data_IF_834479787323
#
_entry.id   IF_834479787323
#
_cell.length_a   1.000
_cell.length_b   1.000
_cell.length_c   1.000
_cell.angle_alpha   90.00
_cell.angle_beta   90.00
_cell.angle_gamma   90.00
#
_symmetry.space_group_name_H-M   'P 1'
#
loop_
_entity.id
_entity.type
_entity.pdbx_description
1 polymer ?
#
# COMPACT_ATOMS: atom_id res chain seq x y z
N UNK A 1 1.61 -2.97 15.56
CA UNK A 1 0.65 -3.56 15.42
C UNK A 1 -0.02 -3.82 13.98
N UNK A 2 -0.57 -5.14 13.75
CA UNK A 2 -0.56 -5.30 12.29
C UNK A 2 -2.01 -4.62 12.08
N UNK A 3 -2.71 -3.74 13.10
CA UNK A 3 -4.36 -3.48 12.15
C UNK A 3 -4.45 -2.34 11.56
N UNK A 4 -3.50 -1.64 11.59
CA UNK A 4 -3.58 -0.71 10.43
C UNK A 4 -3.14 -1.13 9.18
N UNK A 5 -1.97 -2.02 9.01
CA UNK A 5 -1.89 -2.74 7.81
C UNK A 5 -3.19 -3.23 6.94
N UNK A 6 -3.62 -4.68 8.02
CA UNK A 6 -5.28 -4.97 7.46
C UNK A 6 -5.98 -3.99 7.16
N UNK A 7 -5.89 -2.57 7.81
CA UNK A 7 -7.10 -1.56 7.13
C UNK A 7 -6.58 -1.84 5.88
N UNK A 8 -5.50 -0.90 5.86
CA UNK A 8 -5.04 -0.41 4.61
C UNK A 8 -5.31 -1.18 3.41
N UNK A 9 -4.96 -2.72 3.66
CA UNK A 9 -4.45 -3.88 2.76
C UNK A 9 -6.16 -4.15 2.23
N UNK A 10 -7.64 -3.86 3.10
CA UNK A 10 -8.41 -4.28 2.41
C UNK A 10 -9.31 -2.74 2.00
N UNK A 11 -8.50 -1.72 2.04
CA UNK A 11 -9.11 -0.50 1.57
C UNK A 11 -8.25 -0.55 -0.15
N UNK A 12 -6.94 -0.76 -0.47
CA UNK A 12 -6.57 -1.35 -1.22
C UNK A 12 -7.08 -2.02 -2.45
N UNK A 13 -7.69 -3.55 -1.67
CA UNK A 13 -8.51 -4.38 -2.05
C UNK A 13 -9.67 -3.81 -2.66
N UNK A 14 -10.31 -3.40 -1.99
CA UNK A 14 -11.91 -2.74 -2.05
C UNK A 14 -11.56 -1.37 -3.42
N UNK A 15 -10.01 -0.71 -3.47
CA UNK A 15 -9.81 -0.12 -4.06
C UNK A 15 -9.49 -0.17 -5.66
N UNK A 16 -9.05 -1.49 -5.73
CA UNK A 16 -9.09 -2.16 -6.82
C UNK A 16 -10.35 -2.50 -7.77
N UNK A 17 -11.65 -3.05 -6.43
CA UNK A 17 -12.96 -3.78 -7.05
C UNK A 17 -13.72 -2.13 -7.52
N UNK A 18 -13.30 -1.09 -6.87
CA UNK A 18 -13.99 -0.16 -7.48
C UNK A 18 -13.81 0.90 -8.13
N UNK A 19 -11.96 0.35 -8.68
CA UNK A 19 -11.37 1.16 -9.91
C UNK A 19 -11.94 0.43 -11.33
N UNK A 20 -12.57 -1.07 -11.08
CA UNK A 20 -12.61 -1.80 -11.99
C UNK A 20 -13.74 -0.93 -12.94
N UNK A 21 -13.28 -0.61 -14.38
CA UNK A 21 -14.26 -0.47 -15.66
C UNK A 21 -14.11 1.28 -15.59
N UNK A 22 -13.66 2.14 -14.89
CA UNK A 22 -13.01 3.36 -14.91
C UNK A 22 -11.96 3.76 -15.27
N UNK A 23 -11.38 4.69 -15.84
CA UNK A 23 -10.05 5.66 -16.19
C UNK A 23 -9.66 5.91 -14.58
N UNK A 24 -8.19 4.99 -14.54
CA UNK A 24 -7.08 5.05 -12.64
C UNK A 24 -6.23 6.26 -12.98
N UNK A 25 -6.27 7.03 -11.90
CA UNK A 25 -4.91 7.99 -11.92
C UNK A 25 -4.19 6.97 -10.95
N UNK A 26 -3.52 6.17 -11.30
CA UNK A 26 -3.00 5.32 -10.63
C UNK A 26 -2.36 5.99 -9.87
N UNK A 27 -1.07 7.03 -9.82
CA UNK A 27 -0.27 8.02 -9.04
C UNK A 27 -1.24 8.43 -8.10
N UNK A 28 -2.19 9.56 -8.61
CA UNK A 28 -2.41 10.29 -7.48
C UNK A 28 -3.58 9.41 -6.36
N UNK A 29 -4.25 8.19 -7.04
CA UNK A 29 -4.98 7.45 -6.15
C UNK A 29 -4.25 6.99 -5.09
N UNK A 30 -2.94 5.98 -5.43
CA UNK A 30 -2.26 5.61 -4.56
C UNK A 30 -1.83 6.78 -3.39
N UNK A 31 -1.47 7.65 -3.77
CA UNK A 31 -0.99 8.85 -2.88
C UNK A 31 -2.27 8.60 -1.82
N UNK A 32 -3.22 8.58 -2.36
CA UNK A 32 -4.26 9.10 -1.22
C UNK A 32 -4.06 8.42 -0.42
N UNK A 33 -4.23 6.80 -0.72
CA UNK A 33 -4.13 5.36 -0.20
C UNK A 33 -3.20 5.17 0.60
N UNK A 34 -1.90 6.05 -0.04
CA UNK A 34 -0.79 6.04 1.39
C UNK A 34 -0.59 7.16 2.52
N UNK A 35 -1.27 8.24 1.87
CA UNK A 35 -1.63 8.94 3.23
C UNK A 35 -2.38 8.76 4.00
N UNK A 36 -3.45 8.08 3.68
CA UNK A 36 -4.58 7.37 4.55
C UNK A 36 -4.11 6.11 5.14
N UNK A 37 -3.33 5.53 4.72
CA UNK A 37 -2.43 4.33 5.54
C UNK A 37 -1.12 4.88 6.56
N UNK A 38 -0.89 5.94 6.56
CA UNK A 38 0.02 6.79 7.27
C UNK A 38 -0.55 7.50 7.93
N UNK A 39 -1.86 8.27 8.27
CA UNK A 39 -2.43 8.99 9.10
C UNK A 39 -3.54 7.65 10.07
N UNK A 40 -3.80 6.53 9.27
CA UNK A 40 -4.23 5.27 9.96
C UNK A 40 -3.52 4.56 10.58
N UNK A 41 -2.03 4.19 10.63
CA UNK A 41 -1.18 3.75 11.20
C UNK A 41 -0.80 4.98 12.82
N UNK A 42 -1.11 6.19 12.65
CA UNK A 42 -0.61 6.70 13.73
C UNK A 42 -1.78 6.80 14.60
N UNK A 43 -2.54 7.02 14.02
CA UNK A 43 -3.61 6.77 14.81
C UNK A 43 -4.10 5.64 15.76
N UNK A 44 -3.81 4.31 15.06
CA UNK A 44 -3.74 2.93 15.50
C UNK A 44 -2.67 2.88 16.47
N UNK A 45 -2.16 3.27 16.33
CA UNK A 45 -0.55 2.71 17.35
C UNK A 45 -0.66 3.84 18.30
N UNK A 46 -1.08 5.37 18.45
CA UNK A 46 -1.04 6.51 18.99
C UNK A 46 0.34 6.53 19.32
N UNK A 47 1.08 6.37 18.49
CA UNK A 47 2.50 6.81 18.84
C UNK A 47 3.27 7.84 18.00
N UNK A 48 1.97 9.30 18.73
CA UNK A 48 2.01 10.57 18.27
C UNK A 48 2.32 11.16 16.21
N UNK A 49 2.75 12.34 15.91
CA UNK A 49 2.66 12.48 14.78
C UNK A 49 3.49 11.49 13.83
N UNK A 50 3.86 10.86 12.81
CA UNK A 50 4.80 10.17 11.93
C UNK A 50 6.01 10.80 11.46
N UNK A 51 6.90 10.09 12.16
CA UNK A 51 8.45 10.59 11.38
C UNK A 51 8.44 10.36 10.31
N UNK A 52 9.33 11.42 9.87
CA UNK A 52 9.36 11.35 8.15
C UNK A 52 11.31 11.65 8.58
N UNK A 53 11.75 10.61 9.31
CA UNK A 53 13.04 9.97 8.52
C UNK A 53 13.56 9.27 7.00
N UNK A 54 15.24 9.24 6.41
CA UNK A 54 14.31 9.10 4.92
C UNK A 54 14.41 7.78 5.25
N UNK A 55 14.56 6.72 6.06
CA UNK A 55 14.31 5.49 6.15
C UNK A 55 12.85 5.07 5.89
N UNK A 56 12.12 5.84 6.96
CA UNK A 56 10.70 5.82 7.02
C UNK A 56 10.22 6.32 5.57
N UNK A 57 10.60 7.41 4.91
CA UNK A 57 9.91 7.82 3.98
C UNK A 57 10.02 6.80 2.84
N UNK A 58 11.21 6.12 2.58
CA UNK A 58 11.45 5.37 1.54
C UNK A 58 10.50 3.67 1.80
N UNK A 59 10.54 3.31 3.20
CA UNK A 59 9.21 2.26 3.38
C UNK A 59 7.98 2.96 3.37
N UNK A 60 7.68 4.19 3.41
CA UNK A 60 6.30 4.50 2.53
C UNK A 60 6.68 4.42 1.26
N UNK A 61 7.13 5.13 0.49
CA UNK A 61 7.89 5.14 -0.93
C UNK A 61 7.43 3.49 -1.62
N UNK A 62 8.18 2.56 -1.17
CA UNK A 62 7.81 1.16 -1.33
C UNK A 62 6.45 0.88 -1.64
N UNK A 63 5.85 0.99 -0.69
CA UNK A 63 4.12 0.72 -0.20
C UNK A 63 3.31 1.57 -1.57
N UNK A 64 3.62 2.86 -1.60
CA UNK A 64 3.37 3.76 -2.77
C UNK A 64 3.92 3.52 -4.15
N UNK A 65 4.77 2.54 -4.63
CA UNK A 65 5.00 2.12 -5.76
C UNK A 65 4.13 1.11 -5.88
N UNK A 66 4.06 -0.11 -4.84
CA UNK A 66 3.61 -1.24 -4.74
C UNK A 66 1.63 -1.10 -5.36
N UNK A 67 1.09 -0.09 -4.78
CA UNK A 67 0.07 0.47 -4.90
C UNK A 67 -0.19 0.91 -6.40
N UNK A 68 0.75 1.73 -6.83
CA UNK A 68 0.50 2.95 -7.96
C UNK A 68 0.83 1.00 -8.92
N UNK A 69 1.84 0.47 -8.73
CA UNK A 69 1.96 -1.03 -9.82
C UNK A 69 0.57 -1.34 -9.92
N UNK A 70 -0.24 -1.71 -8.43
CA UNK A 70 -1.49 -2.47 -8.07
C UNK A 70 -2.71 -2.03 -9.59
N UNK A 71 -2.66 -0.54 -9.29
CA UNK A 71 -3.76 0.12 -10.10
C UNK A 71 -3.34 0.07 -11.65
N UNK A 72 -2.28 0.08 -11.67
CA UNK A 72 -1.14 0.00 -13.05
C UNK A 72 -2.39 -1.40 -13.90
N UNK A 73 -2.61 -2.55 -12.99
CA UNK A 73 -2.63 -3.82 -13.15
C UNK A 73 -4.08 -3.83 -13.42
N UNK A 74 -5.19 -3.11 -12.84
CA UNK A 74 -6.46 -3.11 -12.86
C UNK A 74 -7.06 -2.06 -14.05
N UNK A 75 -6.03 -1.04 -14.11
CA UNK A 75 -6.74 -0.41 -15.56
C UNK A 75 -6.35 -0.79 -16.89
N UNK A 76 -5.30 -2.01 -17.11
CA UNK A 76 -4.58 -2.26 -18.28
C UNK A 76 -5.52 -4.12 -18.03
N UNK A 77 -5.62 -4.60 -17.18
CA UNK A 77 -6.32 -6.34 -17.29
C UNK A 77 -7.52 -6.34 -16.25
N UNK A 78 -7.92 -5.40 -16.33
CA UNK A 78 -9.48 -5.49 -15.68
C UNK A 78 -11.06 -5.67 -16.95
N UNK A 79 -10.58 -6.82 -17.32
CA UNK A 79 -11.44 -6.88 -18.53
C UNK A 79 -12.77 -7.80 -17.96
N UNK A 80 -12.65 -8.46 -16.75
CA UNK A 80 -13.73 -9.21 -16.53
C UNK A 80 -14.13 -9.64 -14.77
N UNK A 81 -14.93 -9.42 -14.11
CA UNK A 81 -14.82 -9.39 -12.76
C UNK A 81 -13.82 -10.75 -12.00
N UNK A 82 -13.64 -11.94 -12.62
CA UNK A 82 -13.01 -12.91 -12.02
C UNK A 82 -11.70 -12.16 -12.07
N UNK A 83 -11.23 -11.77 -13.43
CA UNK A 83 -9.38 -10.96 -13.53
C UNK A 83 -9.41 -9.93 -11.90
N UNK A 84 -10.46 -9.20 -12.35
CA UNK A 84 -10.36 -7.66 -11.09
C UNK A 84 -10.30 -8.42 -9.48
N UNK A 85 -11.26 -9.70 -9.42
CA UNK A 85 -11.31 -10.30 -8.44
C UNK A 85 -9.90 -10.91 -7.74
N UNK A 86 -9.41 -11.34 -8.67
CA UNK A 86 -7.95 -11.76 -8.68
C UNK A 86 -6.90 -10.96 -8.43
N UNK A 87 -6.40 -10.07 -9.48
CA UNK A 87 -5.98 -8.91 -9.10
C UNK A 87 -6.26 -8.32 -7.63
N UNK A 88 -7.54 -7.92 -7.37
CA UNK A 88 -8.13 -7.17 -6.04
C UNK A 88 -7.12 -8.17 -4.66
N UNK A 89 -7.46 -9.25 -4.88
CA UNK A 89 -7.27 -10.27 -3.54
C UNK A 89 -5.68 -10.36 -3.54
N UNK A 90 -4.82 -10.27 -4.75
CA UNK A 90 -3.48 -10.42 -4.85
C UNK A 90 -2.71 -9.14 -4.72
N UNK A 91 -3.41 -8.27 -4.65
CA UNK A 91 -3.25 -6.64 -4.42
C UNK A 91 -3.23 -6.38 -2.82
N UNK A 92 -4.23 -6.68 -1.96
CA UNK A 92 -4.57 -6.84 -0.79
C UNK A 92 -3.58 -7.73 0.09
N UNK A 93 -3.21 -8.80 0.01
CA UNK A 93 -2.81 -9.98 0.53
C UNK A 93 -0.94 -9.38 -0.11
N UNK A 94 -0.44 -9.34 -0.81
CA UNK A 94 0.86 -8.64 -1.62
C UNK A 94 1.09 -7.49 -0.53
N UNK A 95 0.38 -6.62 -0.53
CA UNK A 95 0.42 -4.94 0.05
C UNK A 95 0.50 -5.36 1.67
N UNK A 96 -0.26 -6.07 2.73
CA UNK A 96 -0.22 -6.62 3.57
C UNK A 96 0.86 -7.31 4.24
N UNK A 97 1.59 -8.26 2.94
CA UNK A 97 2.89 -8.93 3.77
C UNK A 97 3.86 -8.17 3.70
N UNK A 98 3.95 -6.92 2.40
CA UNK A 98 4.88 -6.42 1.77
C UNK A 98 4.73 -5.20 3.07
N UNK A 99 4.30 -4.55 4.07
CA UNK A 99 3.96 -3.84 4.90
C UNK A 99 4.80 -4.50 6.00
N UNK A 100 3.86 -5.89 6.56
CA UNK A 100 4.60 -6.29 7.71
C UNK A 100 6.13 -6.64 7.54
N UNK A 101 6.65 -6.61 6.42
CA UNK A 101 8.02 -7.25 6.21
C UNK A 101 8.72 -6.07 6.53
N UNK A 102 8.31 -4.43 5.71
CA UNK A 102 8.63 -3.45 5.76
C UNK A 102 8.97 -2.95 7.06
N UNK A 103 8.21 -3.03 7.88
CA UNK A 103 8.03 -2.32 9.20
C UNK A 103 8.67 -3.29 10.54
N UNK A 104 8.95 -4.61 9.87
CA UNK A 104 9.95 -5.31 10.56
C UNK A 104 11.39 -4.66 10.77
N UNK A 105 12.45 -4.89 12.48
CA UNK A 105 13.02 -4.58 12.48
C UNK A 105 14.37 -5.31 11.26
N UNK A 106 13.95 -6.12 10.33
CA UNK A 106 15.21 -7.31 9.09
C UNK A 106 14.83 -6.03 8.46
N UNK A 107 13.04 -5.45 7.65
CA UNK A 107 13.00 -4.68 6.44
C UNK A 107 13.35 -3.35 7.25
N UNK A 108 13.51 -2.86 7.71
CA UNK A 108 13.84 -1.51 8.31
C UNK A 108 15.49 -1.07 8.31
N UNK A 109 16.17 -2.43 8.68
CA UNK A 109 17.46 -2.83 8.43
C UNK A 109 18.15 -2.68 7.44
N UNK A 110 17.35 -3.67 6.36
CA UNK A 110 17.80 -3.55 5.03
C UNK A 110 17.24 -2.15 4.09
N UNK A 111 16.26 -1.52 4.09
CA UNK A 111 15.85 -0.47 3.58
C UNK A 111 17.08 0.41 3.69
N UNK A 112 17.60 0.70 5.27
CA UNK A 112 17.98 1.43 5.78
C UNK A 112 19.91 1.43 4.81
N UNK A 113 19.92 0.06 4.60
CA UNK A 113 21.53 -0.42 3.92
C UNK A 113 21.35 0.45 2.23
N UNK A 114 20.16 0.63 1.97
CA UNK A 114 20.10 1.20 0.28
C UNK A 114 20.38 2.49 0.10
N UNK A 115 19.80 3.39 1.59
CA UNK A 115 19.68 5.19 2.05
C UNK A 115 21.16 5.22 2.05
N UNK A 116 21.80 4.56 3.42
CA UNK A 116 23.44 4.54 3.90
C UNK A 116 24.41 5.29 2.65
#
# INVERSE_FOLDING_TARGET
MNGAFMLTAFVLGFWCIWSANRDVNSVLESLGITLTAIVAKSLMEWSGPPEFNSVMLAVWGILFIYSVVTLELIDRYSTNMSVNLTIAIASAVGWFFLAQWLFSAEGMAKVGSWIA
#
